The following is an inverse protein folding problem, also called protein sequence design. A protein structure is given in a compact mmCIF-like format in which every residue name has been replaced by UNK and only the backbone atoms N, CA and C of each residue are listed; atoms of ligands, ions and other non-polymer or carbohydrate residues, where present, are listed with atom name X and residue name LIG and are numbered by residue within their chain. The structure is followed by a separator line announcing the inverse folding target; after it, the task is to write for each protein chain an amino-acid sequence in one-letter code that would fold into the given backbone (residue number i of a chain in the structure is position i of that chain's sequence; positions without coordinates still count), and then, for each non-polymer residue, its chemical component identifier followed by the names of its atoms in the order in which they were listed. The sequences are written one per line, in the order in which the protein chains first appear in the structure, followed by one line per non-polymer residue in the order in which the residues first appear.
data_IF_857405395933
#
_entry.id   IF_857405395933
#
_cell.length_a   1.000
_cell.length_b   1.000
_cell.length_c   1.000
_cell.angle_alpha   90.00
_cell.angle_beta   90.00
_cell.angle_gamma   90.00
#
_symmetry.space_group_name_H-M   'P 1'
#
loop_
_entity.id
_entity.type
_entity.pdbx_description
1 polymer ?
#
# COMPACT_ATOMS: atom_id res chain seq x y z
N UNK A 1 -50.43 -76.25 4.99
CA UNK A 1 -48.74 -75.61 4.55
C UNK A 1 -48.75 -74.83 3.50
N UNK A 2 -48.93 -73.64 3.52
CA UNK A 2 -49.28 -72.08 2.85
C UNK A 2 -48.18 -71.48 2.69
N UNK A 3 -47.21 -71.12 2.04
CA UNK A 3 -46.78 -70.07 1.91
C UNK A 3 -46.07 -69.71 0.07
N UNK A 4 -46.69 -68.37 -0.24
CA UNK A 4 -47.05 -68.11 -1.62
C UNK A 4 -45.17 -67.72 -1.56
N UNK A 5 -44.96 -67.93 -2.81
CA UNK A 5 -43.28 -67.03 -3.81
C UNK A 5 -43.50 -65.38 -3.86
N UNK A 6 -42.42 -65.11 -3.22
CA UNK A 6 -42.56 -63.78 -3.40
C UNK A 6 -41.52 -63.28 -3.99
N UNK A 7 -41.50 -62.74 -5.62
CA UNK A 7 -40.63 -62.23 -6.65
C UNK A 7 -39.41 -60.88 -6.02
N UNK A 8 -38.68 -61.52 -6.04
CA UNK A 8 -37.56 -60.45 -6.07
C UNK A 8 -37.60 -58.80 -7.07
N UNK A 9 -38.18 -57.78 -6.25
CA UNK A 9 -37.69 -56.34 -7.73
C UNK A 9 -36.76 -55.66 -7.02
N UNK A 10 -35.53 -55.78 -7.70
CA UNK A 10 -33.94 -54.84 -7.84
C UNK A 10 -34.46 -53.46 -8.23
N UNK A 11 -34.72 -52.89 -7.31
CA UNK A 11 -34.62 -51.06 -7.48
C UNK A 11 -32.79 -50.83 -7.77
N UNK A 12 -32.69 -50.51 -8.95
CA UNK A 12 -31.38 -49.81 -9.32
C UNK A 12 -31.76 -47.86 -9.06
N UNK A 13 -30.71 -48.03 -7.81
CA UNK A 13 -30.32 -46.63 -7.55
C UNK A 13 -29.29 -46.02 -8.59
N UNK A 14 -29.91 -45.28 -9.33
CA UNK A 14 -28.83 -44.48 -10.05
C UNK A 14 -28.18 -43.15 -9.38
N UNK A 15 -27.26 -43.03 -8.79
CA UNK A 15 -26.87 -42.03 -7.99
C UNK A 15 -26.15 -41.42 -9.23
N UNK A 16 -26.72 -39.84 -9.24
CA UNK A 16 -26.01 -39.14 -10.38
C UNK A 16 -25.11 -38.06 -9.19
N UNK A 17 -24.02 -38.16 -9.66
CA UNK A 17 -23.06 -37.61 -9.30
C UNK A 17 -23.02 -36.16 -9.56
N UNK A 18 -23.89 -35.41 -9.33
CA UNK A 18 -22.94 -33.87 -10.09
C UNK A 18 -21.98 -33.57 -10.03
N UNK A 19 -20.54 -33.51 -10.51
CA UNK A 19 -19.78 -33.25 -10.14
C UNK A 19 -19.85 -31.84 -9.78
N UNK A 20 -19.81 -30.77 -9.37
CA UNK A 20 -19.57 -29.54 -9.10
C UNK A 20 -18.10 -28.98 -9.28
N UNK A 21 -17.78 -28.85 -10.77
CA UNK A 21 -16.77 -28.17 -10.92
C UNK A 21 -16.70 -27.12 -10.55
N UNK A 22 -15.56 -26.77 -9.51
CA UNK A 22 -15.35 -25.24 -9.20
C UNK A 22 -14.58 -24.89 -10.20
N UNK A 23 -15.81 -23.54 -10.31
CA UNK A 23 -14.88 -22.72 -11.46
C UNK A 23 -13.98 -22.02 -10.27
N UNK A 24 -12.52 -22.14 -10.65
CA UNK A 24 -11.94 -21.56 -10.12
C UNK A 24 -11.56 -20.10 -11.02
N UNK A 25 -12.44 -19.14 -10.41
CA UNK A 25 -12.58 -17.79 -11.23
C UNK A 25 -11.01 -16.68 -10.85
N UNK A 26 -10.22 -16.57 -12.00
CA UNK A 26 -9.60 -15.73 -11.34
C UNK A 26 -10.04 -14.66 -11.40
N UNK A 27 -9.68 -13.72 -9.95
CA UNK A 27 -10.56 -12.66 -9.78
C UNK A 27 -8.98 -11.71 -9.74
N UNK A 28 -9.08 -11.07 -10.85
CA UNK A 28 -8.20 -10.06 -11.75
C UNK A 28 -9.05 -8.85 -11.10
N UNK A 29 -8.26 -7.73 -10.35
CA UNK A 29 -8.35 -6.75 -9.39
C UNK A 29 -8.10 -5.67 -9.92
N UNK A 30 -6.87 -5.53 -9.85
CA UNK A 30 -5.41 -4.62 -10.69
C UNK A 30 -5.01 -5.48 -11.62
N UNK A 31 -5.57 -4.49 -13.03
CA UNK A 31 -4.69 -4.96 -13.87
C UNK A 31 -3.25 -3.81 -14.47
N UNK A 32 -2.87 -3.55 -13.59
CA UNK A 32 -1.26 -2.78 -13.36
C UNK A 32 -1.55 -1.12 -12.49
N UNK A 33 -0.06 -1.49 -11.99
CA UNK A 33 0.40 -0.10 -11.16
C UNK A 33 0.44 0.89 -11.85
N UNK A 34 1.21 0.58 -12.88
CA UNK A 34 0.73 2.33 -13.82
C UNK A 34 -0.26 1.98 -14.22
N UNK A 35 -1.12 3.47 -14.90
CA UNK A 35 -2.13 3.60 -15.64
C UNK A 35 -2.22 2.63 -17.63
N UNK A 36 -2.56 2.19 -17.74
CA UNK A 36 -2.41 1.57 -19.62
C UNK A 36 -1.29 2.37 -20.03
N UNK A 37 -0.42 1.82 -20.38
CA UNK A 37 0.51 2.54 -21.53
C UNK A 37 1.60 1.66 -22.15
N UNK A 38 2.09 1.77 -23.25
CA UNK A 38 2.75 1.48 -24.25
C UNK A 38 4.08 1.02 -24.38
N UNK A 39 4.48 1.62 -22.79
CA UNK A 39 6.13 1.95 -22.85
C UNK A 39 6.45 0.59 -22.78
N UNK A 40 7.67 0.05 -23.58
CA UNK A 40 8.86 -1.19 -23.52
C UNK A 40 10.13 -0.69 -23.32
N UNK A 41 10.73 -1.45 -22.35
CA UNK A 41 12.07 -1.24 -21.82
C UNK A 41 12.87 -3.24 -22.03
N UNK A 42 13.04 -3.42 -22.98
CA UNK A 42 13.66 -4.52 -23.03
C UNK A 42 15.17 -4.90 -22.74
N UNK A 43 15.89 -6.06 -22.29
CA UNK A 43 16.79 -6.32 -22.11
C UNK A 43 17.80 -5.68 -22.66
N UNK A 44 19.11 -5.24 -23.05
CA UNK A 44 19.95 -4.27 -23.62
C UNK A 44 19.58 -2.97 -24.30
N UNK A 45 18.53 -2.62 -23.80
CA UNK A 45 17.77 -1.15 -24.25
C UNK A 45 19.10 0.28 -23.99
N UNK A 46 19.78 0.75 -24.48
CA UNK A 46 20.35 1.82 -24.21
C UNK A 46 19.87 2.22 -22.93
N UNK A 47 18.69 3.02 -22.88
CA UNK A 47 17.99 3.86 -21.99
C UNK A 47 17.25 2.99 -20.57
N UNK A 48 17.80 1.44 -20.33
CA UNK A 48 17.70 1.21 -19.43
C UNK A 48 18.58 1.40 -18.33
N UNK A 49 18.10 2.57 -17.41
CA UNK A 49 18.79 2.85 -16.38
C UNK A 49 18.59 2.90 -15.05
N UNK A 50 17.82 2.06 -14.86
CA UNK A 50 16.96 1.79 -13.43
C UNK A 50 17.82 0.56 -12.91
N UNK A 51 17.17 -0.23 -12.56
CA UNK A 51 18.10 -1.33 -11.45
C UNK A 51 18.37 -2.68 -12.91
N UNK A 52 19.73 -3.25 -11.97
CA UNK A 52 19.94 -4.42 -12.57
C UNK A 52 19.19 -5.72 -12.35
N UNK A 53 19.54 -6.78 -12.95
CA UNK A 53 18.79 -7.79 -12.64
C UNK A 53 19.14 -8.51 -11.10
N UNK A 54 20.16 -8.65 -10.71
CA UNK A 54 20.52 -8.80 -9.35
C UNK A 54 20.17 -8.49 -8.01
N UNK A 55 20.11 -6.94 -8.47
CA UNK A 55 19.32 -6.06 -7.90
C UNK A 55 17.83 -6.39 -7.52
N UNK A 56 16.79 -6.55 -9.18
CA UNK A 56 15.40 -6.63 -8.71
C UNK A 56 15.44 -8.46 -8.22
N UNK A 57 16.11 -9.05 -8.32
CA UNK A 57 16.07 -10.46 -7.83
C UNK A 57 16.27 -10.52 -6.06
N UNK A 58 17.29 -9.67 -5.86
CA UNK A 58 17.28 -9.80 -4.25
C UNK A 58 16.20 -8.82 -3.69
N UNK A 59 15.88 -7.38 -4.26
CA UNK A 59 14.36 -6.90 -3.44
C UNK A 59 13.19 -8.09 -3.33
N UNK A 60 13.13 -8.64 -4.47
CA UNK A 60 12.08 -9.81 -4.68
C UNK A 60 12.27 -10.71 -3.73
N UNK A 61 13.27 -11.10 -3.65
CA UNK A 61 13.69 -12.23 -2.33
C UNK A 61 13.57 -11.50 -0.57
N UNK A 62 13.83 -10.30 -0.47
CA UNK A 62 13.52 -9.95 0.57
C UNK A 62 11.97 -9.65 0.37
N UNK A 63 11.35 -9.38 -0.39
CA UNK A 63 9.71 -8.94 0.15
C UNK A 63 9.27 -10.53 0.44
N UNK A 64 9.42 -11.48 -0.72
CA UNK A 64 9.13 -13.02 -0.40
C UNK A 64 9.02 -13.54 0.59
N UNK A 65 10.48 -13.09 1.85
CA UNK A 65 11.02 -13.96 2.72
C UNK A 65 9.93 -13.10 3.65
N UNK A 66 9.77 -11.85 3.58
CA UNK A 66 8.89 -11.00 4.85
C UNK A 66 7.69 -11.45 4.50
N UNK A 67 6.87 -11.33 3.58
CA UNK A 67 5.41 -11.33 2.98
C UNK A 67 4.78 -12.52 2.91
N UNK A 68 5.55 -13.60 2.42
CA UNK A 68 4.94 -15.34 2.14
C UNK A 68 4.60 -16.15 3.62
N UNK A 69 4.92 -15.86 4.71
CA UNK A 69 4.54 -16.43 6.08
C UNK A 69 3.34 -15.16 6.28
N UNK A 70 3.48 -13.88 6.26
CA UNK A 70 2.17 -13.19 6.53
C UNK A 70 1.09 -13.53 5.75
N UNK A 71 1.00 -13.85 4.92
CA UNK A 71 -0.09 -14.12 3.92
C UNK A 71 -0.44 -15.47 3.90
N UNK A 72 0.33 -16.76 4.34
CA UNK A 72 -0.06 -17.84 4.66
C UNK A 72 -0.99 -17.98 5.58
N UNK A 73 -0.23 -17.10 6.94
CA UNK A 73 -0.97 -16.82 8.57
C UNK A 73 -2.29 -16.26 7.88
N UNK A 74 -2.78 -15.86 6.96
CA UNK A 74 -4.06 -15.15 6.39
C UNK A 74 -4.88 -16.10 5.52
N UNK A 75 -4.35 -16.96 5.19
CA UNK A 75 -4.79 -18.20 4.51
C UNK A 75 -4.88 -18.26 2.57
N UNK A 76 -3.35 -17.38 2.63
CA UNK A 76 -2.97 -17.07 0.98
C UNK A 76 -1.91 -18.08 0.63
N UNK A 77 -1.27 -17.97 -0.24
CA UNK A 77 -0.56 -18.62 -0.77
C UNK A 77 0.16 -17.28 -1.39
N UNK A 78 1.50 -16.54 -1.18
CA UNK A 78 1.91 -15.71 -1.97
C UNK A 78 2.36 -16.33 -3.02
N UNK A 79 2.79 -15.90 -4.08
CA UNK A 79 3.63 -16.11 -5.83
C UNK A 79 3.79 -15.07 -6.30
N UNK A 80 4.76 -14.70 -6.13
CA UNK A 80 6.02 -13.66 -6.86
C UNK A 80 6.28 -13.81 -8.40
N UNK A 81 5.80 -13.57 -9.65
CA UNK A 81 6.68 -13.53 -10.67
C UNK A 81 7.30 -12.66 -11.03
N UNK A 82 9.06 -13.61 -11.52
CA UNK A 82 10.00 -12.71 -11.22
C UNK A 82 10.18 -12.36 -12.94
N UNK A 83 9.31 -11.35 -13.99
CA UNK A 83 9.18 -11.41 -15.14
C UNK A 83 10.44 -10.49 -16.06
N UNK A 84 11.73 -10.84 -15.34
CA UNK A 84 12.92 -9.93 -15.85
C UNK A 84 12.97 -9.34 -17.30
N UNK A 85 12.76 -10.48 -18.23
CA UNK A 85 12.86 -10.45 -19.91
C UNK A 85 11.66 -9.58 -20.32
N UNK A 86 10.60 -9.60 -19.56
CA UNK A 86 9.14 -8.89 -19.88
C UNK A 86 9.49 -7.64 -19.86
N UNK A 87 9.68 -7.00 -21.13
CA UNK A 87 9.74 -5.44 -21.44
C UNK A 87 8.86 -4.34 -21.12
N UNK A 88 7.61 -4.95 -20.39
CA UNK A 88 6.48 -4.43 -20.09
C UNK A 88 7.10 -2.97 -18.86
N UNK A 89 6.83 -1.77 -18.96
CA UNK A 89 7.01 -0.77 -17.92
C UNK A 89 5.30 -0.79 -16.84
N UNK A 90 5.34 -1.66 -16.25
CA UNK A 90 4.51 -2.06 -14.96
C UNK A 90 4.82 -2.74 -13.55
N UNK A 91 3.38 -3.40 -13.11
CA UNK A 91 3.58 -4.65 -12.17
C UNK A 91 1.91 -4.61 -12.09
N UNK A 92 1.19 -5.67 -12.12
CA UNK A 92 0.24 -5.94 -11.75
C UNK A 92 0.48 -7.12 -10.50
N UNK A 93 -1.45 -7.14 -9.86
CA UNK A 93 -1.42 -8.48 -8.48
C UNK A 93 -3.25 -8.97 -8.87
N UNK A 94 -2.98 -10.20 -8.49
CA UNK A 94 -4.70 -10.56 -8.59
C UNK A 94 -4.21 -11.74 -8.13
N UNK A 95 -5.79 -12.64 -7.34
CA UNK A 95 -5.92 -13.90 -6.93
C UNK A 95 -6.47 -15.08 -7.29
N UNK A 96 -6.09 -16.01 -7.40
CA UNK A 96 -6.35 -17.11 -7.85
C UNK A 96 -6.61 -18.55 -7.55
N UNK A 97 -7.66 -18.55 -6.59
CA UNK A 97 -8.37 -19.00 -5.85
C UNK A 97 -7.43 -18.65 -4.21
N UNK A 98 -6.97 -19.39 -3.45
CA UNK A 98 -6.23 -19.05 -2.06
C UNK A 98 -4.33 -18.50 -2.73
N UNK A 99 -4.25 -18.50 -4.06
CA UNK A 99 -2.95 -17.90 -4.55
C UNK A 99 -2.87 -16.31 -4.60
N UNK A 100 -1.87 -15.59 -4.12
CA UNK A 100 -2.03 -14.21 -3.90
C UNK A 100 -1.08 -14.25 -5.13
N UNK A 101 -1.00 -13.52 -6.04
CA UNK A 101 -0.42 -13.44 -7.22
C UNK A 101 0.09 -11.77 -7.42
N UNK A 102 1.51 -11.85 -7.19
CA UNK A 102 2.35 -10.33 -7.63
C UNK A 102 3.21 -10.47 -9.00
N UNK A 103 2.98 -9.67 -9.91
CA UNK A 103 3.91 -9.58 -11.38
C UNK A 103 4.94 -8.62 -11.45
N UNK A 104 5.60 -8.50 -11.49
CA UNK A 104 6.81 -7.95 -11.46
C UNK A 104 7.79 -8.08 -12.93
N UNK A 105 7.59 -7.00 -13.76
CA UNK A 105 7.66 -6.74 -15.01
C UNK A 105 9.26 -6.10 -14.66
N UNK A 106 10.07 -7.06 -15.66
CA UNK A 106 11.54 -6.17 -15.77
C UNK A 106 11.92 -4.91 -16.48
N UNK A 107 10.79 -4.29 -17.46
CA UNK A 107 10.70 -3.11 -18.26
C UNK A 107 10.92 -1.74 -17.35
N UNK A 108 9.58 -2.27 -15.99
CA UNK A 108 9.31 -1.31 -14.82
C UNK A 108 10.99 -1.40 -14.47
N UNK A 109 11.50 -2.27 -13.98
CA UNK A 109 12.35 -2.51 -13.07
C UNK A 109 14.12 -1.36 -13.76
N UNK A 110 14.20 -1.14 -15.35
CA UNK A 110 14.72 -0.83 -15.89
C UNK A 110 14.47 0.70 -16.20
N UNK A 111 13.52 0.87 -15.95
CA UNK A 111 13.09 2.29 -15.75
C UNK A 111 13.73 3.75 -15.48
N UNK A 112 14.73 4.45 -16.34
CA UNK A 112 15.67 5.31 -15.24
C UNK A 112 15.01 6.17 -13.97
N UNK A 113 14.01 6.43 -13.92
CA UNK A 113 13.65 6.53 -12.58
C UNK A 113 13.53 5.96 -11.62
N UNK A 114 13.50 4.13 -11.58
CA UNK A 114 12.83 3.35 -10.77
C UNK A 114 14.72 3.11 -10.19
N UNK A 115 14.80 3.21 -8.94
CA UNK A 115 15.76 2.58 -7.94
C UNK A 115 14.77 1.09 -7.11
N UNK A 116 16.07 0.77 -6.80
CA UNK A 116 16.08 -0.42 -5.87
C UNK A 116 14.46 -0.21 -5.21
N UNK A 117 14.81 0.88 -4.12
CA UNK A 117 13.89 1.28 -3.19
C UNK A 117 12.34 1.22 -3.83
N UNK A 118 12.72 2.26 -5.18
CA UNK A 118 10.98 2.39 -5.96
C UNK A 118 10.62 1.13 -6.22
N UNK A 119 11.23 0.39 -6.41
CA UNK A 119 11.12 -1.51 -7.30
C UNK A 119 10.53 -2.09 -6.26
N UNK A 120 11.14 -1.83 -4.79
CA UNK A 120 10.53 -2.49 -3.56
C UNK A 120 9.12 -1.57 -3.06
N UNK A 121 9.10 -0.74 -3.56
CA UNK A 121 7.73 -0.37 -3.39
C UNK A 121 6.46 0.00 -4.33
N UNK A 122 6.88 -0.32 -5.53
CA UNK A 122 5.56 -1.14 -6.41
C UNK A 122 5.51 -2.68 -5.58
N UNK A 123 5.98 -3.40 -5.47
CA UNK A 123 5.91 -4.63 -5.56
C UNK A 123 5.49 -4.37 -3.25
N UNK A 124 5.71 -3.56 -2.76
CA UNK A 124 4.98 -3.32 -2.00
C UNK A 124 3.44 -3.16 -1.90
N UNK A 125 3.27 -1.96 -3.41
CA UNK A 125 1.94 -1.56 -3.55
C UNK A 125 1.12 -2.48 -3.98
N UNK A 126 1.83 -3.85 -4.56
CA UNK A 126 0.38 -4.93 -5.18
C UNK A 126 0.65 -5.77 -3.74
N UNK A 127 1.63 -5.64 -3.07
CA UNK A 127 0.71 -6.29 -1.92
C UNK A 127 -0.12 -5.86 -1.29
N UNK A 128 -0.16 -4.51 -1.09
CA UNK A 128 -1.20 -3.90 -0.57
C UNK A 128 -2.61 -3.58 -1.28
N UNK A 129 -2.58 -4.18 -2.45
CA UNK A 129 -3.82 -4.52 -3.06
C UNK A 129 -4.50 -5.79 -2.25
N UNK A 130 -3.75 -6.37 -1.39
CA UNK A 130 -3.50 -8.01 -1.15
C UNK A 130 -4.41 -7.59 0.38
N UNK A 131 -3.48 -6.62 1.15
CA UNK A 131 -3.18 -6.40 3.01
C UNK A 131 -3.96 -5.06 3.26
N UNK A 132 -4.01 -3.90 2.36
CA UNK A 132 -3.91 -2.95 2.24
C UNK A 132 -5.60 -2.10 3.36
N UNK A 133 -6.70 -3.54 3.70
CA UNK A 133 -7.39 -3.35 4.26
C UNK A 133 -8.49 -2.33 3.21
N UNK A 134 -9.36 -1.53 3.76
CA UNK A 134 -10.07 -0.22 3.10
C UNK A 134 -9.15 0.91 3.27
N UNK A 135 -10.03 2.06 2.14
CA UNK A 135 -11.08 1.44 1.22
C UNK A 135 -10.82 0.43 0.21
N UNK A 136 -11.65 -0.06 -0.47
CA UNK A 136 -11.40 -1.07 -1.60
C UNK A 136 -12.14 -0.67 -2.55
N UNK A 137 -11.49 -0.72 -3.94
CA UNK A 137 -12.48 -1.19 -4.82
C UNK A 137 -12.96 -2.57 -5.00
N UNK A 138 -14.01 -1.82 -5.91
CA UNK A 138 -15.28 -3.30 -5.80
C UNK A 138 -14.89 -4.67 -5.53
N UNK A 139 -15.20 -5.51 -4.15
CA UNK A 139 -14.45 -6.50 -4.02
C UNK A 139 -13.71 -6.19 -2.80
N UNK A 140 -12.47 -7.23 -2.99
CA UNK A 140 -11.48 -7.43 -1.88
C UNK A 140 -10.23 -6.64 -1.35
N UNK A 141 -9.79 -6.34 -2.95
CA UNK A 141 -8.69 -5.03 -3.00
C UNK A 141 -8.53 -3.66 -2.69
N UNK A 142 -7.73 -3.82 -1.80
CA UNK A 142 -7.57 -2.46 -1.40
C UNK A 142 -7.18 -1.24 -2.83
N UNK A 143 -8.03 -0.21 -2.60
CA UNK A 143 -7.87 0.73 -3.72
C UNK A 143 -6.35 1.13 -3.79
N UNK A 144 -5.90 2.29 -5.26
CA UNK A 144 -4.72 2.15 -5.63
C UNK A 144 -4.34 3.34 -4.59
N UNK A 145 -4.67 4.16 -3.99
CA UNK A 145 -4.46 4.86 -2.84
C UNK A 145 -4.25 4.74 -1.56
N UNK A 146 -4.78 3.28 -1.33
CA UNK A 146 -4.94 2.89 0.15
C UNK A 146 -3.72 1.69 -0.25
N UNK A 147 -3.32 1.60 -1.18
CA UNK A 147 -1.92 0.34 -1.35
C UNK A 147 -0.95 1.06 -1.50
N UNK A 148 -0.94 2.43 -1.86
CA UNK A 148 -0.09 3.31 -1.83
C UNK A 148 0.50 3.63 -0.37
N UNK A 149 -0.89 3.78 0.45
CA UNK A 149 -0.27 4.08 1.69
C UNK A 149 0.12 3.07 2.66
N UNK A 150 -0.53 1.49 2.39
CA UNK A 150 -0.13 0.73 3.15
C UNK A 150 1.68 0.41 2.87
N UNK A 151 2.00 0.85 1.23
CA UNK A 151 3.40 0.20 0.67
C UNK A 151 4.03 0.90 1.65
N UNK A 152 4.14 2.40 2.13
CA UNK A 152 4.83 2.94 3.42
C UNK A 152 4.71 2.94 4.18
N UNK A 153 3.51 2.63 4.46
CA UNK A 153 3.16 2.35 6.28
C UNK A 153 3.68 1.32 7.00
N UNK A 154 3.54 -0.08 6.26
CA UNK A 154 3.58 -1.07 6.77
C UNK A 154 4.65 -2.31 5.70
N UNK A 155 4.71 -2.26 4.30
CA UNK A 155 5.43 -3.05 3.77
C UNK A 155 6.62 -2.84 3.72
N UNK A 156 7.26 -1.51 3.59
CA UNK A 156 8.86 -1.41 3.13
C UNK A 156 8.93 -1.40 4.87
N UNK A 157 8.60 -0.71 5.65
CA UNK A 157 9.04 -0.89 6.85
C UNK A 157 9.75 -2.47 7.78
N UNK A 158 8.82 -3.39 7.24
CA UNK A 158 9.32 -4.72 7.29
C UNK A 158 10.14 -5.39 6.63
N UNK A 159 9.80 -4.90 5.11
CA UNK A 159 10.94 -5.10 4.00
C UNK A 159 12.36 -4.56 4.38
N UNK A 160 12.69 -2.86 4.46
CA UNK A 160 13.89 -2.25 4.83
C UNK A 160 14.57 -3.25 6.08
N UNK A 161 16.00 -3.49 5.43
CA UNK A 161 16.85 -3.68 6.70
C UNK A 161 16.45 -2.22 7.71
N UNK A 162 16.43 -2.44 9.18
CA UNK A 162 16.25 -1.46 10.15
C UNK A 162 17.23 -0.73 10.31
N UNK A 163 18.60 -1.04 9.99
CA UNK A 163 19.45 -0.37 9.73
C UNK A 163 20.41 0.27 8.61
N UNK A 164 19.43 0.19 7.67
CA UNK A 164 19.56 0.80 6.30
C UNK A 164 19.29 2.27 6.41
N UNK A 165 20.03 3.13 5.94
CA UNK A 165 20.46 4.64 5.74
C UNK A 165 20.03 5.00 4.25
N UNK A 166 18.93 6.16 3.91
CA UNK A 166 19.03 7.08 2.95
C UNK A 166 20.72 7.10 2.19
N UNK A 167 20.38 7.11 1.30
CA UNK A 167 21.61 7.58 0.67
C UNK A 167 21.51 9.08 0.40
N UNK A 168 20.35 9.84 -0.08
CA UNK A 168 20.13 11.38 -0.05
C UNK A 168 18.64 11.73 0.02
N UNK A 169 18.69 12.49 1.04
CA UNK A 169 16.90 13.09 1.31
C UNK A 169 17.02 14.19 1.23
N UNK A 170 15.32 14.25 1.03
CA UNK A 170 15.39 16.04 0.92
C UNK A 170 15.00 16.15 2.43
N UNK A 171 15.55 17.41 2.48
CA UNK A 171 15.39 18.38 3.62
C UNK A 171 14.23 18.44 4.25
N UNK A 172 13.06 18.81 3.71
CA UNK A 172 11.44 18.42 4.42
C UNK A 172 11.44 17.17 5.21
N UNK A 173 11.81 15.86 4.45
CA UNK A 173 11.72 14.35 4.43
C UNK A 173 12.50 14.38 5.62
N UNK A 174 13.51 14.78 5.44
CA UNK A 174 14.43 14.82 6.87
C UNK A 174 13.81 15.26 7.96
N UNK A 175 13.55 16.61 8.26
CA UNK A 175 12.93 17.37 8.82
C UNK A 175 11.40 16.61 9.88
N UNK A 176 10.77 16.06 9.20
CA UNK A 176 9.49 15.52 9.25
C UNK A 176 9.48 14.21 9.73
N UNK A 177 10.63 13.42 9.10
CA UNK A 177 10.97 12.18 9.58
C UNK A 177 11.30 11.97 11.26
N UNK A 178 12.43 13.18 11.67
CA UNK A 178 12.74 13.69 13.10
C UNK A 178 11.87 13.59 13.58
N UNK A 179 10.79 14.31 13.49
CA UNK A 179 9.56 14.95 14.36
C UNK A 179 8.71 13.44 14.64
N UNK A 180 8.29 13.01 13.35
CA UNK A 180 7.79 11.82 13.67
C UNK A 180 7.95 10.55 14.32
N UNK A 181 9.69 10.34 14.55
CA UNK A 181 10.12 9.15 15.27
C UNK A 181 11.18 9.44 15.87
N UNK A 182 10.98 9.10 17.63
CA UNK A 182 12.02 8.95 18.71
C UNK A 182 13.47 8.38 18.16
N UNK A 183 12.80 6.83 17.34
CA UNK A 183 13.71 6.19 16.99
C UNK A 183 14.36 5.87 15.75
N UNK A 184 16.04 6.30 15.77
CA UNK A 184 16.83 6.39 14.62
C UNK A 184 16.52 5.41 13.70
N UNK A 185 16.10 4.11 13.79
CA UNK A 185 16.47 3.31 12.53
C UNK A 185 14.64 3.37 12.12
N UNK A 186 13.54 3.71 12.82
CA UNK A 186 12.31 4.33 12.42
C UNK A 186 12.44 5.74 11.73
N UNK A 187 13.40 6.46 12.02
CA UNK A 187 13.39 7.77 11.11
C UNK A 187 14.64 7.24 10.17
N UNK A 188 15.09 6.45 9.69
CA UNK A 188 15.71 6.31 8.44
C UNK A 188 14.65 5.39 7.07
N UNK A 189 14.02 4.53 8.00
CA UNK A 189 12.75 3.57 7.25
C UNK A 189 11.61 4.71 6.53
N UNK A 190 11.19 5.81 7.39
CA UNK A 190 10.89 6.90 6.89
C UNK A 190 11.10 7.53 6.10
N UNK A 191 12.77 7.66 6.30
CA UNK A 191 13.15 8.52 5.15
C UNK A 191 13.26 7.89 3.87
N UNK A 192 13.76 6.24 3.60
CA UNK A 192 14.00 5.76 2.91
C UNK A 192 12.51 5.63 2.24
N UNK A 193 11.26 5.36 2.46
CA UNK A 193 10.04 5.14 2.24
C UNK A 193 9.73 6.00 1.51
N UNK A 194 9.97 7.63 2.11
CA UNK A 194 9.75 8.45 0.98
C UNK A 194 10.09 8.65 0.17
N UNK A 195 11.87 8.45 -0.02
CA UNK A 195 12.43 8.72 -1.39
C UNK A 195 12.00 7.74 -2.23
N UNK A 196 11.54 6.42 -1.55
CA UNK A 196 11.09 5.28 -2.97
C UNK A 196 9.62 5.87 -3.55
N UNK A 197 9.51 6.57 -2.56
CA UNK A 197 7.95 7.16 -3.13
C UNK A 197 8.20 8.50 -3.84
N UNK A 198 9.44 9.19 -4.56
CA UNK A 198 9.69 10.17 -4.86
C UNK A 198 9.79 9.46 -6.10
N UNK A 199 10.70 8.36 -6.20
CA UNK A 199 11.53 7.10 -7.66
C UNK A 199 9.64 7.62 -8.41
N UNK A 200 9.35 6.50 -7.26
CA UNK A 200 7.81 6.26 -8.32
C UNK A 200 6.86 7.18 -8.67
N UNK A 201 6.97 7.89 -8.13
CA UNK A 201 6.66 9.64 -8.33
C UNK A 201 6.73 10.08 -9.44
N UNK A 202 8.38 10.15 -9.92
CA UNK A 202 8.62 10.29 -10.99
C UNK A 202 8.56 9.89 -12.16
N UNK A 203 8.49 8.05 -12.01
CA UNK A 203 8.14 7.00 -13.19
C UNK A 203 7.00 7.99 -13.27
N UNK A 204 5.21 7.81 -12.65
CA UNK A 204 4.39 8.59 -12.98
C UNK A 204 4.77 9.87 -13.72
N UNK A 205 5.41 10.56 -13.37
CA UNK A 205 5.44 11.70 -13.86
C UNK A 205 6.29 11.38 -15.60
N UNK A 206 6.99 10.72 -15.38
CA UNK A 206 7.39 10.42 -17.11
C UNK A 206 6.15 9.86 -18.17
N UNK A 207 5.81 9.13 -17.47
CA UNK A 207 4.26 8.58 -18.50
C UNK A 207 3.35 10.09 -18.49
N UNK A 208 3.30 11.16 -18.08
CA UNK A 208 2.38 12.45 -18.74
C UNK A 208 3.17 13.26 -18.86
N UNK A 209 4.20 13.63 -20.23
CA UNK A 209 4.83 14.92 -20.21
C UNK A 209 4.25 16.20 -20.48
N UNK A 210 4.80 17.06 -19.46
CA UNK A 210 3.94 18.31 -19.42
C UNK A 210 3.30 18.92 -17.75
N UNK A 211 3.64 17.41 -17.06
CA UNK A 211 3.11 17.21 -15.64
C UNK A 211 4.63 18.27 -15.11
N UNK A 212 4.26 19.17 -14.14
CA UNK A 212 5.37 19.36 -12.84
C UNK A 212 5.61 18.12 -12.57
N UNK A 213 7.03 18.17 -12.14
CA UNK A 213 7.89 17.11 -11.39
C UNK A 213 7.59 16.96 -9.93
N UNK A 214 6.95 16.07 -9.20
CA UNK A 214 6.54 16.03 -7.96
C UNK A 214 7.87 16.40 -7.04
N UNK A 215 7.30 16.91 -5.78
CA UNK A 215 7.80 17.13 -4.65
C UNK A 215 7.90 17.53 -3.49
N UNK A 216 7.98 16.83 -2.29
CA UNK A 216 7.89 17.41 -0.77
C UNK A 216 7.20 18.75 -0.53
N UNK A 217 8.17 19.81 -1.10
CA UNK A 217 7.61 21.07 -0.51
C UNK A 217 6.48 21.37 -1.86
N UNK A 218 5.37 20.94 -2.55
CA UNK A 218 4.29 21.22 -3.42
C UNK A 218 2.93 19.62 -3.35
N UNK A 219 2.73 19.87 -2.22
CA UNK A 219 1.45 19.05 -2.02
C UNK A 219 0.16 19.40 -2.95
N UNK A 220 -0.31 18.32 -3.02
CA UNK A 220 -1.40 18.64 -4.08
C UNK A 220 -2.63 18.72 -3.03
N UNK A 221 -3.26 20.37 -3.33
CA UNK A 221 -4.08 20.76 -2.37
C UNK A 221 -5.68 20.54 -3.14
N UNK A 222 -5.75 19.32 -3.83
CA UNK A 222 -6.61 18.66 -4.20
C UNK A 222 -7.76 18.09 -3.31
N UNK A 223 -9.09 18.34 -2.76
CA UNK A 223 -10.13 17.25 -2.27
C UNK A 223 -11.28 16.18 -2.79
N UNK A 224 -10.82 15.48 -2.93
CA UNK A 224 -11.48 14.60 -3.23
C UNK A 224 -13.56 14.38 -2.59
N UNK A 225 -14.04 14.04 -3.37
CA UNK A 225 -15.72 14.63 -3.24
C UNK A 225 -16.51 13.32 -2.91
N UNK A 226 -15.37 12.02 -3.18
CA UNK A 226 -15.20 11.21 -2.68
C UNK A 226 -14.19 10.17 -3.02
N UNK A 227 -13.93 9.34 -2.97
CA UNK A 227 -12.70 8.27 -2.53
C UNK A 227 -12.67 8.02 -3.99
N UNK A 228 -11.41 8.10 -4.32
CA UNK A 228 -10.94 8.07 -5.53
C UNK A 228 -10.09 6.55 -5.76
N UNK A 229 -10.88 5.59 -6.56
CA UNK A 229 -10.54 4.12 -6.61
C UNK A 229 -9.27 3.94 -8.07
N UNK A 230 -9.25 4.39 -8.46
CA UNK A 230 -8.08 4.81 -9.92
C UNK A 230 -6.91 5.10 -9.54
N UNK A 231 -6.10 5.02 -10.27
CA UNK A 231 -4.74 5.94 -9.99
C UNK A 231 -4.64 7.34 -9.77
N UNK A 232 -4.37 7.16 -8.61
CA UNK A 232 -4.30 9.21 -8.13
C UNK A 232 -3.19 9.97 -9.04
N UNK A 233 -3.01 11.12 -9.44
CA UNK A 233 -2.18 11.64 -9.66
C UNK A 233 -0.46 12.14 -9.34
N UNK A 234 0.22 12.06 -10.11
CA UNK A 234 2.07 11.48 -9.63
C UNK A 234 2.45 12.34 -8.17
N UNK A 235 1.89 13.69 -7.99
CA UNK A 235 1.86 14.74 -7.07
C UNK A 235 0.93 13.70 -5.22
N UNK A 236 -0.36 13.88 -5.85
CA UNK A 236 -0.94 13.19 -4.54
C UNK A 236 -0.51 11.68 -4.38
N UNK A 237 -0.05 10.79 -5.36
CA UNK A 237 1.08 9.40 -5.27
C UNK A 237 2.21 9.90 -4.16
N UNK A 238 2.90 11.00 -4.23
CA UNK A 238 3.72 11.28 -3.40
C UNK A 238 3.53 11.56 -2.41
N UNK A 239 2.59 12.63 -2.00
CA UNK A 239 2.21 12.77 -0.82
C UNK A 239 1.40 11.77 -0.17
N UNK A 240 0.94 10.79 -0.95
CA UNK A 240 0.43 8.93 -0.04
C UNK A 240 1.51 8.83 0.81
N UNK A 241 2.44 8.31 -0.13
CA UNK A 241 3.81 7.54 0.00
C UNK A 241 4.44 8.68 1.22
N UNK A 242 4.68 9.38 1.21
CA UNK A 242 5.04 10.39 2.30
C UNK A 242 4.11 10.14 3.51
N UNK A 243 2.78 10.23 4.10
CA UNK A 243 2.17 10.46 4.84
C UNK A 243 2.20 9.14 5.57
N UNK A 244 1.96 8.10 4.33
CA UNK A 244 2.24 6.89 4.83
C UNK A 244 3.31 6.35 5.75
N UNK A 245 4.82 6.51 5.29
CA UNK A 245 6.00 6.57 6.18
C UNK A 245 6.05 7.81 7.30
N UNK A 246 4.82 8.89 7.24
CA UNK A 246 5.09 9.33 8.94
C UNK A 246 4.09 9.40 9.78
N UNK A 247 3.53 7.58 9.56
CA UNK A 247 2.78 7.68 10.61
C UNK A 247 3.12 6.26 11.62
N UNK A 248 3.29 6.83 12.99
CA UNK A 248 3.63 6.21 13.51
C UNK A 248 3.27 4.56 14.28
N UNK A 249 2.12 4.62 13.70
CA UNK A 249 1.85 3.16 13.97
C UNK A 249 2.54 1.88 13.70
N UNK A 250 2.30 1.11 14.75
CA UNK A 250 3.07 -0.05 15.15
C UNK A 250 2.99 -0.80 13.44
N UNK A 251 4.39 -1.80 13.80
CA UNK A 251 4.27 -2.39 11.90
C UNK A 251 3.42 -3.48 12.15
N UNK A 252 3.11 -3.83 13.09
CA UNK A 252 2.65 -5.73 13.87
C UNK A 252 1.30 -5.17 13.50
N UNK A 253 0.58 -4.22 13.88
CA UNK A 253 -0.63 -3.99 14.12
C UNK A 253 -1.52 -3.65 12.58
N UNK A 254 -1.91 -4.32 12.53
CA UNK A 254 -2.69 -4.24 10.90
C UNK A 254 -3.62 -4.00 10.46
N UNK A 255 -3.89 -3.16 9.63
CA UNK A 255 -4.84 -2.70 8.74
C UNK A 255 -6.52 -3.21 8.72
N UNK A 256 -7.65 -2.52 9.25
CA UNK A 256 -8.80 -3.20 9.26
C UNK A 256 -9.34 -3.19 7.80
N UNK A 257 -10.15 -4.43 7.52
CA UNK A 257 -10.88 -4.64 6.29
C UNK A 257 -12.81 -3.82 6.41
N UNK A 258 -12.80 -2.96 7.99
CA UNK A 258 -14.00 -2.99 8.22
C UNK A 258 -14.31 -1.25 9.32
N UNK A 259 -12.92 -0.69 9.38
CA UNK A 259 -12.33 0.23 9.92
C UNK A 259 -11.28 0.99 9.73
N UNK A 260 -11.21 2.55 9.75
CA UNK A 260 -10.24 2.94 9.28
C UNK A 260 -8.96 3.27 10.09
N UNK A 261 -9.24 3.12 11.23
CA UNK A 261 -8.74 3.51 12.90
C UNK A 261 -7.53 2.56 12.98
N UNK A 262 -7.56 1.19 12.85
CA UNK A 262 -6.74 0.09 13.36
C UNK A 262 -5.93 0.30 12.36
N UNK A 263 -4.15 -0.12 12.98
CA UNK A 263 -3.09 -0.03 12.28
C UNK A 263 -2.95 1.25 11.25
N UNK A 264 -3.76 2.42 11.17
CA UNK A 264 -3.27 3.37 10.34
C UNK A 264 -3.59 5.02 11.15
N UNK A 265 -3.06 5.77 10.81
CA UNK A 265 -3.45 7.03 11.18
C UNK A 265 -4.52 8.08 10.75
N UNK A 266 -5.48 8.49 11.83
CA UNK A 266 -6.90 9.36 11.34
C UNK A 266 -6.75 10.00 12.34
N UNK A 267 -7.55 11.40 11.68
CA UNK A 267 -7.74 12.33 12.72
C UNK A 267 -8.79 11.85 13.73
N UNK A 268 -9.43 10.81 13.49
CA UNK A 268 -10.11 10.44 14.90
C UNK A 268 -9.82 10.07 16.10
N UNK A 269 -8.42 9.48 15.31
CA UNK A 269 -7.49 9.33 16.54
C UNK A 269 -6.85 10.18 16.90
N UNK A 270 -6.79 11.41 16.75
CA UNK A 270 -6.03 12.38 17.04
C UNK A 270 -4.62 12.48 16.59
N UNK A 271 -4.32 12.37 15.49
CA UNK A 271 -3.07 12.22 14.31
C UNK A 271 -3.50 13.12 13.42
N UNK A 272 -2.38 13.93 13.45
CA UNK A 272 -2.49 15.43 12.27
C UNK A 272 -1.14 15.15 11.05
N UNK A 273 -0.11 14.27 11.09
CA UNK A 273 0.45 13.99 10.29
C UNK A 273 0.02 12.51 9.82
N UNK A 274 0.61 12.09 8.80
CA UNK A 274 0.24 10.03 8.81
C UNK A 274 -0.50 10.04 8.34
N UNK A 275 -1.81 11.06 7.66
CA UNK A 275 -3.19 10.78 7.33
C UNK A 275 -3.44 10.43 5.66
N UNK A 276 -4.13 9.20 5.07
CA UNK A 276 -4.18 9.42 3.74
C UNK A 276 -4.80 10.57 3.23
N UNK A 277 -3.92 11.36 2.06
CA UNK A 277 -4.15 12.07 1.74
C UNK A 277 -5.26 12.54 1.01
N UNK A 278 -6.34 13.47 1.20
CA UNK A 278 -7.42 14.03 0.52
C UNK A 278 -7.54 14.58 -0.86
N UNK A 279 -6.72 14.69 -1.66
CA UNK A 279 -6.16 14.45 -2.67
C UNK A 279 -7.01 13.28 -3.58
N UNK A 280 -6.83 11.99 -2.71
CA UNK A 280 -7.76 10.82 -3.50
C UNK A 280 -9.02 10.44 -1.98
N UNK A 281 -7.94 10.58 -0.66
CA UNK A 281 -9.01 10.08 -0.13
C UNK A 281 -9.99 10.82 0.70
N UNK A 282 -11.67 10.19 0.64
CA UNK A 282 -13.18 11.23 1.48
C UNK A 282 -12.67 10.47 2.95
N UNK A 283 -12.75 10.73 3.93
CA UNK A 283 -12.69 10.50 4.83
C UNK A 283 -14.75 10.31 5.59
N UNK A 284 -14.52 9.13 6.39
CA UNK A 284 -16.28 9.11 6.45
C UNK A 284 -17.03 10.08 7.41
N UNK A 285 -15.88 10.98 8.06
CA UNK A 285 -16.70 12.06 8.86
C UNK A 285 -15.70 13.31 8.33
N UNK A 286 -16.00 13.84 7.22
CA UNK A 286 -15.32 15.31 7.13
C UNK A 286 -15.90 16.31 8.12
N UNK A 287 -16.68 16.37 9.39
CA UNK A 287 -16.53 17.76 10.04
C UNK A 287 -15.61 18.11 10.85
N UNK A 288 -14.16 16.92 10.93
CA UNK A 288 -12.84 17.45 11.46
C UNK A 288 -11.85 17.77 10.46
N UNK A 289 -12.55 18.20 9.37
CA UNK A 289 -11.51 18.93 7.70
C UNK A 289 -12.09 20.08 8.05
N UNK A 290 -12.98 20.65 7.92
CA UNK A 290 -13.23 22.44 7.76
C UNK A 290 -12.39 23.19 9.39
N UNK A 291 -12.22 22.96 10.09
CA UNK A 291 -11.42 23.76 10.83
C UNK A 291 -9.88 23.61 10.96
N UNK A 292 -9.38 22.89 9.94
CA UNK A 292 -8.07 22.46 9.85
C UNK A 292 -7.57 23.02 8.23
N UNK A 293 -8.50 23.16 7.36
CA UNK A 293 -8.11 24.03 6.33
C UNK A 293 -7.98 25.67 6.23
N UNK A 294 -9.13 25.65 7.35
CA UNK A 294 -9.14 27.38 7.30
C UNK A 294 -7.88 27.46 8.35
N UNK A 295 -7.52 26.90 8.86
CA UNK A 295 -5.89 27.31 9.38
C UNK A 295 -4.82 27.54 8.89
N UNK A 296 -4.63 28.07 7.55
CA UNK A 296 -3.66 28.01 6.55
C UNK A 296 -3.43 29.89 7.03
N UNK A 297 -3.76 30.64 8.01
CA UNK A 297 -3.61 32.15 8.43
C UNK A 297 -2.91 32.08 9.91
N UNK A 298 -1.66 31.18 10.09
CA UNK A 298 -0.67 31.29 11.63
C UNK A 298 -1.69 30.60 12.74
N UNK A 299 -1.21 29.82 12.85
CA UNK A 299 -1.66 29.00 14.34
C UNK A 299 -0.37 28.36 14.47
N UNK A 300 0.77 29.57 15.44
CA UNK A 300 1.58 28.88 16.07
C UNK A 300 1.29 27.51 16.68
N UNK A 301 1.56 26.55 16.46
CA UNK A 301 1.35 25.14 17.67
C UNK A 301 1.45 25.74 18.99
N UNK A 302 0.03 25.04 19.23
CA UNK A 302 -0.15 25.74 20.94
C UNK A 302 0.86 25.19 22.03
N UNK A 303 1.44 26.40 22.76
CA UNK A 303 2.83 26.14 23.32
C UNK A 303 2.78 25.31 24.57
N UNK A 304 3.84 24.32 24.37
CA UNK A 304 4.06 23.34 25.39
C UNK A 304 2.83 23.33 26.60
N UNK A 305 2.90 24.56 27.47
CA UNK A 305 2.29 24.83 28.43
C UNK A 305 0.65 24.71 28.32
N UNK A 306 0.24 25.02 27.05
CA UNK A 306 -1.07 24.65 27.22
C UNK A 306 -1.71 22.90 26.75
N UNK A 307 -1.09 22.22 26.76
CA UNK A 307 -0.56 20.41 26.50
C UNK A 307 -0.48 20.23 27.83
N UNK A 308 0.16 20.75 28.65
CA UNK A 308 0.45 20.22 30.28
C UNK A 308 -0.79 20.63 31.02
N UNK A 309 -1.17 22.10 30.89
CA UNK A 309 -2.64 22.37 31.52
C UNK A 309 -3.58 21.50 31.61
N UNK A 310 -4.23 20.33 29.82
CA UNK A 310 -4.94 20.09 29.94
C UNK A 310 -4.66 18.35 30.23
N UNK A 311 -3.32 18.54 30.16
CA UNK A 311 -2.95 17.00 30.67
C UNK A 311 -2.99 16.89 32.42
N UNK A 312 -2.96 18.06 32.87
CA UNK A 312 -3.23 18.09 34.35
C UNK A 312 -4.65 18.49 34.80
N UNK A 313 -5.70 19.34 34.02
CA UNK A 313 -7.08 18.80 34.16
C UNK A 313 -7.12 17.43 34.17
N UNK A 314 -6.99 16.77 33.29
CA UNK A 314 -7.52 15.37 33.03
C UNK A 314 -6.96 14.45 34.54
N UNK A 315 -5.67 14.69 34.69
CA UNK A 315 -5.10 14.02 35.87
C UNK A 315 -5.74 14.09 37.65
N UNK A 316 -6.05 15.96 37.35
CA UNK A 316 -7.03 16.20 38.68
C UNK A 316 -8.33 15.44 38.58
N UNK A 317 -8.76 15.37 37.33
CA UNK A 317 -10.32 14.49 37.26
C UNK A 317 -10.14 13.13 37.34
N UNK A 318 -8.99 12.49 36.97
CA UNK A 318 -8.88 10.99 37.57
C UNK A 318 -8.53 10.78 39.36
N UNK A 319 -7.97 11.41 39.53
CA UNK A 319 -7.65 11.33 41.04
C UNK A 319 -8.47 12.14 42.31
N UNK A 320 -9.93 12.79 41.23
CA UNK A 320 -10.97 12.40 42.35
C UNK A 320 -12.21 11.62 42.34
N UNK A 321 -11.92 10.55 41.69
CA UNK A 321 -13.04 9.22 41.46
C UNK A 321 -12.33 8.66 42.43
#
# INVERSE_FOLDING_TARGET
MHHRQQAAAALLVFSILAGVAGLSGRRTLCEGFLPSNNLRIPVGDVHARGIEQGMFDQVLDRVEKVYAPLVAAKGGRLVVHRLWDNATVNASAYQSGSDWHVNMYGGLARHAAVTADGFALVACHELGHHLGGIPRKAGWATNEGGADYYSTLKCLRRVFDPAGRPAAVDPAVASACDEAFGDPDARHQCMRASMAGLSVASLFQALRPGSSPPAFSTPDPSVAKRTVDSHPPGQCRLDTYWQGALCPKPVDEDVSNAKEEPGACTLSQGHFVGLRPLCWYKPPNPGWIEPWFNRGRKQKLPRPEAFERRLDGLRRAFAAL
#
